data_IF_204914213277
#
_entry.id   IF_204914213277
#
_cell.length_a   1.000
_cell.length_b   1.000
_cell.length_c   1.000
_cell.angle_alpha   90.00
_cell.angle_beta   90.00
_cell.angle_gamma   90.00
#
_symmetry.space_group_name_H-M   'P 1'
#
loop_
_entity.id
_entity.type
_entity.pdbx_description
1 polymer ?
#
# COMPACT_ATOMS: atom_id res chain seq x y z
N UNK A 1 24.29 -11.49 21.45
CA UNK A 1 23.69 -10.45 20.59
C UNK A 1 22.01 -11.16 19.77
N UNK A 2 20.96 -11.30 19.38
CA UNK A 2 19.77 -11.82 18.84
C UNK A 2 19.94 -11.16 17.50
N UNK A 3 19.54 -12.49 16.48
CA UNK A 3 19.69 -12.36 15.19
C UNK A 3 18.44 -11.50 14.60
N UNK A 4 17.45 -11.73 15.25
CA UNK A 4 16.31 -10.86 14.53
C UNK A 4 16.25 -9.42 14.96
N UNK A 5 17.58 -8.65 16.16
CA UNK A 5 17.88 -7.87 16.38
C UNK A 5 18.59 -7.16 15.50
N UNK A 6 19.74 -7.99 15.33
CA UNK A 6 20.64 -7.19 14.33
C UNK A 6 20.08 -7.14 12.86
N UNK A 7 19.33 -8.04 12.11
CA UNK A 7 18.73 -7.79 10.96
C UNK A 7 17.71 -6.57 11.24
N UNK A 8 16.93 -6.40 12.47
CA UNK A 8 15.95 -5.01 12.75
C UNK A 8 16.82 -3.78 12.92
N UNK A 9 17.67 -3.83 13.21
CA UNK A 9 18.54 -2.84 13.12
C UNK A 9 19.18 -2.21 11.99
N UNK A 10 19.38 -3.05 11.24
CA UNK A 10 19.79 -2.93 9.45
C UNK A 10 18.85 -2.55 8.74
N UNK A 11 17.65 -2.67 9.09
CA UNK A 11 16.43 -2.45 8.31
C UNK A 11 16.31 -0.95 8.66
N UNK A 12 16.03 -0.91 9.78
CA UNK A 12 15.84 0.48 10.98
C UNK A 12 16.70 1.59 10.40
N UNK A 13 18.03 1.05 10.13
CA UNK A 13 19.06 1.81 9.59
C UNK A 13 19.44 2.62 7.90
N UNK A 14 18.19 1.62 7.29
CA UNK A 14 18.32 1.66 6.10
C UNK A 14 17.04 2.70 5.95
N UNK A 15 16.13 2.83 6.77
CA UNK A 15 14.91 3.52 6.56
C UNK A 15 14.96 4.80 7.41
N UNK A 16 15.80 4.70 8.33
CA UNK A 16 16.58 6.18 8.68
C UNK A 16 16.89 7.27 7.23
N UNK A 17 17.70 6.42 7.04
CA UNK A 17 18.57 7.07 5.47
C UNK A 17 17.24 7.88 4.37
N UNK A 18 16.52 7.03 4.45
CA UNK A 18 15.73 6.91 3.17
C UNK A 18 14.36 8.05 3.91
N UNK A 19 13.91 7.95 5.19
CA UNK A 19 13.12 8.49 5.73
C UNK A 19 13.96 9.91 6.44
N UNK A 20 14.75 10.59 6.31
CA UNK A 20 15.53 11.15 6.75
C UNK A 20 15.58 11.70 8.62
N UNK A 21 15.36 10.40 8.95
CA UNK A 21 14.91 10.03 10.35
C UNK A 21 16.34 10.49 11.22
N UNK A 22 16.30 10.89 12.75
CA UNK A 22 16.71 11.26 13.53
C UNK A 22 17.71 9.62 14.27
N UNK A 23 19.34 9.87 14.87
CA UNK A 23 19.36 8.37 15.63
C UNK A 23 18.33 7.75 16.25
N UNK A 24 17.14 8.98 17.38
CA UNK A 24 16.48 8.60 18.56
C UNK A 24 15.05 7.81 17.61
N UNK A 25 15.03 7.66 16.49
CA UNK A 25 13.67 6.87 15.97
C UNK A 25 14.24 5.78 16.14
N UNK A 26 15.61 5.51 15.49
CA UNK A 26 15.78 4.12 15.03
C UNK A 26 15.92 3.22 16.91
N UNK A 27 16.25 4.32 17.50
CA UNK A 27 16.30 3.40 19.27
C UNK A 27 14.74 3.76 19.42
N UNK A 28 14.02 4.45 19.66
CA UNK A 28 12.44 3.85 19.82
C UNK A 28 12.33 2.69 18.93
N UNK A 29 12.13 2.85 18.13
CA UNK A 29 11.43 1.62 17.31
C UNK A 29 12.13 0.04 17.77
N UNK A 30 13.24 -0.24 18.20
CA UNK A 30 14.01 -1.29 18.24
C UNK A 30 13.46 -1.41 19.56
N UNK A 31 13.33 -0.04 20.59
CA UNK A 31 12.91 -0.61 22.12
C UNK A 31 11.29 -0.77 22.48
N UNK A 32 10.14 -0.35 21.07
CA UNK A 32 8.97 -1.05 20.96
C UNK A 32 8.93 -2.44 20.53
N UNK A 33 9.93 -2.52 20.10
CA UNK A 33 10.06 -4.25 19.17
C UNK A 33 10.36 -5.01 20.39
N UNK A 34 12.04 -4.88 20.69
CA UNK A 34 12.31 -5.78 21.55
C UNK A 34 12.72 -4.87 23.28
N UNK A 35 12.66 -6.22 23.92
CA UNK A 35 13.55 -5.90 25.67
C UNK A 35 15.00 -5.81 25.37
N UNK A 36 15.63 -4.75 25.17
CA UNK A 36 16.51 -4.02 24.88
C UNK A 36 17.55 -4.56 25.74
N UNK A 37 18.86 -6.07 25.30
CA UNK A 37 19.66 -6.16 26.35
C UNK A 37 20.52 -5.27 26.30
N UNK A 38 21.95 -5.08 27.51
CA UNK A 38 23.03 -4.26 27.69
C UNK A 38 24.32 -4.52 26.28
N UNK A 39 24.23 -5.66 25.58
CA UNK A 39 25.05 -5.84 24.35
C UNK A 39 24.66 -5.06 23.21
N UNK A 40 23.26 -5.80 23.09
CA UNK A 40 22.23 -4.96 21.55
C UNK A 40 22.26 -3.12 22.17
N UNK A 41 22.40 -2.42 23.04
CA UNK A 41 22.45 -0.67 23.45
C UNK A 41 23.88 -0.49 22.98
N UNK A 42 24.75 -1.39 23.46
CA UNK A 42 26.37 -1.02 23.00
C UNK A 42 26.09 -1.22 21.30
N UNK A 43 25.67 -2.06 20.83
CA UNK A 43 26.22 -2.45 18.89
C UNK A 43 24.77 -1.65 18.70
N UNK A 44 23.83 -1.05 19.10
CA UNK A 44 22.65 0.53 18.99
C UNK A 44 23.92 1.53 18.65
N UNK A 45 24.33 1.96 20.00
CA UNK A 45 24.98 2.72 20.07
C UNK A 45 26.39 2.75 18.74
N UNK A 46 26.86 1.72 19.01
CA UNK A 46 27.87 1.76 17.93
C UNK A 46 27.61 1.91 16.19
N UNK A 47 26.02 1.47 16.10
CA UNK A 47 25.68 1.79 14.63
C UNK A 47 25.64 3.06 14.52
N UNK A 48 25.06 3.51 15.39
CA UNK A 48 24.87 5.09 15.33
C UNK A 48 25.82 6.07 15.45
N UNK A 49 27.23 5.56 15.65
CA UNK A 49 28.40 6.57 15.74
C UNK A 49 28.68 6.81 16.35
N UNK A 50 28.27 6.17 18.17
CA UNK A 50 28.71 6.97 19.11
C UNK A 50 30.09 5.80 19.73
N UNK A 51 30.96 7.04 19.62
CA UNK A 51 32.63 6.29 19.88
C UNK A 51 31.98 5.33 21.59
N UNK A 52 31.67 5.72 22.01
CA UNK A 52 31.78 5.43 23.48
C UNK A 52 30.70 4.31 24.38
N UNK A 53 30.26 3.91 22.93
CA UNK A 53 29.39 2.97 23.12
C UNK A 53 27.91 3.68 24.04
N UNK A 54 27.34 2.58 24.53
CA UNK A 54 26.23 3.29 24.89
C UNK A 54 26.37 3.63 26.34
N UNK A 55 25.68 4.53 26.77
CA UNK A 55 25.90 5.14 28.05
C UNK A 55 24.52 6.19 28.62
N UNK A 56 24.46 6.97 29.44
CA UNK A 56 23.59 7.32 29.98
C UNK A 56 23.03 9.20 29.15
N UNK A 57 24.28 9.68 28.92
CA UNK A 57 23.96 10.40 27.87
C UNK A 57 23.64 10.37 26.66
N UNK A 58 24.35 9.09 25.84
CA UNK A 58 23.87 8.78 24.78
C UNK A 58 22.09 8.28 25.02
N UNK A 59 21.56 7.60 26.20
CA UNK A 59 20.16 7.39 26.08
C UNK A 59 19.78 8.75 26.33
N UNK A 60 20.11 9.61 26.92
CA UNK A 60 19.29 10.56 27.09
C UNK A 60 19.05 11.31 25.86
N UNK A 61 19.56 11.47 25.08
CA UNK A 61 20.17 12.36 23.55
C UNK A 61 18.69 11.50 22.87
N UNK A 62 18.37 10.08 22.71
CA UNK A 62 18.12 9.20 21.74
C UNK A 62 16.72 9.21 22.46
N UNK A 63 16.28 9.21 23.67
CA UNK A 63 15.19 9.21 24.10
C UNK A 63 14.13 10.60 23.73
N UNK A 64 15.01 11.89 23.81
CA UNK A 64 14.47 12.98 23.43
C UNK A 64 14.14 13.21 22.02
N UNK A 65 15.21 12.61 21.39
CA UNK A 65 14.97 12.06 19.58
C UNK A 65 13.88 11.76 19.25
N UNK A 66 13.81 10.91 19.99
CA UNK A 66 12.47 9.58 19.69
C UNK A 66 10.97 10.40 20.48
N UNK A 67 10.92 11.11 21.70
CA UNK A 67 9.50 11.77 22.05
C UNK A 67 9.37 12.78 21.18
N UNK A 68 10.12 13.78 20.36
CA UNK A 68 9.74 14.49 19.18
C UNK A 68 9.51 13.98 17.66
N UNK A 69 10.23 13.02 17.39
CA UNK A 69 10.00 11.86 16.37
C UNK A 69 9.01 11.25 16.20
N UNK A 70 8.34 10.84 17.31
CA UNK A 70 7.43 9.72 17.90
C UNK A 70 6.08 10.37 17.21
N UNK A 71 5.50 11.46 17.66
CA UNK A 71 4.37 11.89 16.83
C UNK A 71 3.96 12.33 15.16
N UNK A 72 5.21 12.27 14.50
CA UNK A 72 5.27 12.74 13.66
C UNK A 72 5.53 11.50 12.65
N UNK A 73 6.18 10.32 13.16
CA UNK A 73 6.05 8.74 12.66
C UNK A 73 4.94 8.05 12.74
N UNK A 74 3.75 8.47 14.10
CA UNK A 74 2.80 7.99 14.32
C UNK A 74 1.79 7.92 12.93
N UNK A 75 1.71 9.68 12.60
CA UNK A 75 0.96 10.72 11.62
C UNK A 75 1.65 9.75 10.40
N UNK A 76 2.48 9.45 9.88
CA UNK A 76 3.34 8.91 8.89
C UNK A 76 2.59 7.69 8.99
N UNK A 77 2.56 6.58 9.54
CA UNK A 77 2.16 5.53 9.18
C UNK A 77 0.43 5.10 9.19
N UNK A 78 0.43 5.88 10.18
CA UNK A 78 -1.14 6.15 10.21
C UNK A 78 -2.03 6.19 8.59
N UNK A 79 -1.28 7.64 7.91
CA UNK A 79 -1.85 7.73 6.52
C UNK A 79 -1.22 6.86 5.67
N UNK A 80 -0.52 5.80 6.08
CA UNK A 80 -0.01 4.73 5.01
C UNK A 80 -0.92 4.21 5.17
N UNK A 81 -1.25 3.08 6.27
CA UNK A 81 -2.59 2.41 6.73
C UNK A 81 -3.93 2.46 5.95
N UNK A 82 -4.41 4.11 6.16
CA UNK A 82 -5.12 4.53 5.84
C UNK A 82 -5.80 4.08 4.44
N UNK A 83 -4.21 5.22 3.74
CA UNK A 83 -4.06 4.27 2.08
C UNK A 83 -4.13 3.55 1.48
N UNK A 84 -3.52 2.03 1.86
CA UNK A 84 -3.89 0.18 2.29
C UNK A 84 -5.35 0.35 2.71
N UNK A 85 -6.19 0.79 3.41
CA UNK A 85 -7.60 0.47 3.51
C UNK A 85 -8.29 0.98 2.82
N UNK A 86 -7.93 2.40 2.33
CA UNK A 86 -8.84 2.69 0.75
C UNK A 86 -8.58 1.78 -0.70
N UNK A 87 -7.49 1.59 -0.73
CA UNK A 87 -6.80 0.50 -1.77
C UNK A 87 -7.83 -0.29 -1.52
N UNK A 88 -7.54 -1.23 -0.14
CA UNK A 88 -8.36 -2.78 -0.10
C UNK A 88 -9.65 -2.76 -0.37
N UNK A 89 -10.50 -1.60 -0.07
CA UNK A 89 -12.00 -0.95 -0.21
C UNK A 89 -12.15 -1.26 -1.51
N UNK A 90 -11.48 -0.54 -2.70
CA UNK A 90 -11.51 -0.43 -4.09
C UNK A 90 -11.58 -1.60 -4.54
N UNK A 91 -10.47 -2.45 -4.34
CA UNK A 91 -10.21 -3.78 -4.74
C UNK A 91 -11.68 -4.90 -4.30
N UNK A 92 -11.58 -4.81 -3.02
CA UNK A 92 -13.05 -5.53 -2.49
C UNK A 92 -14.48 -5.18 -3.34
N UNK A 93 -14.43 -3.75 -4.21
CA UNK A 93 -15.53 -3.27 -4.39
C UNK A 93 -15.92 -3.73 -5.96
N UNK A 94 -14.57 -3.68 -6.30
CA UNK A 94 -14.00 -4.21 -8.68
C UNK A 94 -14.27 -5.67 -8.23
N UNK A 95 -14.38 -6.43 -6.88
CA UNK A 95 -14.31 -7.92 -6.78
C UNK A 95 -15.49 -8.17 -6.91
N UNK A 96 -15.80 -7.43 -6.14
CA UNK A 96 -17.92 -7.65 -6.16
C UNK A 96 -18.50 -7.23 -7.31
N UNK A 97 -18.13 -6.12 -7.93
CA UNK A 97 -18.68 -5.94 -9.40
C UNK A 97 -18.35 -7.17 -10.37
N UNK A 98 -16.95 -7.23 -10.43
CA UNK A 98 -16.48 -8.48 -11.29
C UNK A 98 -17.38 -9.74 -11.15
N UNK A 99 -17.74 -10.20 -9.93
CA UNK A 99 -19.07 -11.59 -9.11
C UNK A 99 -20.50 -11.07 -9.75
N UNK A 100 -20.78 -10.23 -9.54
CA UNK A 100 -22.17 -9.59 -10.50
C UNK A 100 -22.09 -9.78 -11.54
N UNK A 101 -20.96 -9.36 -12.60
CA UNK A 101 -20.63 -9.46 -13.98
C UNK A 101 -21.12 -11.02 -14.78
N UNK A 102 -20.04 -11.81 -14.21
CA UNK A 102 -20.06 -13.26 -13.69
C UNK A 102 -20.94 -13.91 -13.87
N UNK A 103 -22.17 -13.30 -12.21
CA UNK A 103 -23.42 -14.28 -12.45
C UNK A 103 -24.11 -13.68 -13.66
N UNK A 104 -24.17 -12.90 -13.70
CA UNK A 104 -24.91 -12.19 -15.22
C UNK A 104 -24.86 -12.83 -16.33
N UNK A 105 -23.70 -13.13 -16.77
CA UNK A 105 -22.75 -13.44 -17.98
C UNK A 105 -23.51 -15.23 -17.77
N UNK A 106 -23.29 -15.80 -16.66
CA UNK A 106 -24.01 -17.17 -16.47
C UNK A 106 -25.59 -17.73 -16.34
N UNK A 107 -26.11 -16.16 -16.02
CA UNK A 107 -27.17 -16.15 -16.07
C UNK A 107 -28.07 -16.16 -17.79
N UNK A 108 -27.26 -15.09 -18.51
CA UNK A 108 -27.69 -15.42 -19.87
C UNK A 108 -27.06 -16.53 -20.83
N UNK A 109 -26.34 -17.41 -20.31
CA UNK A 109 -25.81 -18.44 -21.02
C UNK A 109 -26.80 -19.66 -20.73
N UNK A 110 -28.10 -19.35 -19.73
CA UNK A 110 -29.39 -20.26 -19.70
C UNK A 110 -30.76 -19.91 -20.09
N UNK A 111 -30.29 -18.76 -21.15
CA UNK A 111 -31.37 -18.30 -21.63
C UNK A 111 -30.70 -18.14 -23.09
N UNK A 112 -32.57 -18.94 -23.91
CA UNK A 112 -32.07 -19.37 -25.38
C UNK A 112 -31.37 -18.56 -25.77
N UNK A 113 -30.25 -18.58 -26.28
CA UNK A 113 -29.24 -17.57 -26.96
C UNK A 113 -29.44 -17.07 -28.44
N UNK A 114 -30.17 -15.57 -28.88
CA UNK A 114 -30.69 -15.57 -30.14
C UNK A 114 -28.76 -16.05 -31.01
N UNK A 115 -28.73 -15.93 -32.15
CA UNK A 115 -27.37 -15.72 -33.06
C UNK A 115 -27.47 -14.27 -33.28
N UNK A 116 -26.42 -13.45 -32.85
CA UNK A 116 -25.93 -12.39 -33.07
C UNK A 116 -26.32 -12.39 -34.72
N UNK A 117 -26.70 -11.34 -35.19
CA UNK A 117 -26.34 -11.02 -36.47
C UNK A 117 -24.54 -10.50 -37.00
N UNK A 118 -24.37 -10.58 -38.44
CA UNK A 118 -23.34 -9.65 -38.68
C UNK A 118 -23.25 -8.26 -38.49
N UNK A 119 -24.41 -7.74 -38.25
CA UNK A 119 -24.49 -6.15 -37.92
C UNK A 119 -23.84 -5.91 -36.54
N UNK A 120 -24.53 -7.11 -35.31
CA UNK A 120 -24.19 -7.03 -34.20
C UNK A 120 -22.50 -7.69 -33.96
N UNK A 121 -22.24 -8.64 -34.64
CA UNK A 121 -20.82 -8.64 -34.53
C UNK A 121 -20.00 -7.83 -34.88
N UNK A 122 -20.20 -7.16 -35.84
CA UNK A 122 -19.30 -5.78 -36.62
C UNK A 122 -19.39 -5.10 -35.13
N UNK A 123 -20.80 -4.97 -34.55
CA UNK A 123 -20.75 -3.44 -33.41
C UNK A 123 -19.81 -3.84 -32.15
N UNK A 124 -19.82 -4.57 -31.88
CA UNK A 124 -19.11 -5.77 -30.45
C UNK A 124 -17.89 -5.55 -31.14
N UNK A 125 -17.21 -6.59 -31.98
CA UNK A 125 -15.90 -6.50 -32.40
C UNK A 125 -15.49 -4.85 -32.72
N UNK A 126 -16.31 -3.67 -32.97
CA UNK A 126 -15.98 -2.14 -33.00
C UNK A 126 -15.37 -1.88 -31.88
N UNK A 127 -16.47 -1.77 -30.92
CA UNK A 127 -16.68 -1.25 -29.44
C UNK A 127 -15.12 -2.08 -28.55
N UNK A 128 -14.99 -3.62 -28.83
CA UNK A 128 -13.99 -3.73 -28.16
C UNK A 128 -12.54 -3.40 -28.55
N UNK A 129 -12.50 -2.66 -29.66
CA UNK A 129 -11.00 -2.24 -30.51
C UNK A 129 -10.78 -0.26 -30.42
N UNK A 130 -12.48 -0.14 -29.18
CA UNK A 130 -11.68 1.70 -29.01
C UNK A 130 -11.32 1.83 -27.72
N UNK A 131 -10.92 3.19 -27.55
CA UNK A 131 -10.66 3.56 -26.22
C UNK A 131 -11.89 3.90 -25.68
N UNK A 132 -12.16 3.65 -23.90
CA UNK A 132 -13.34 4.04 -23.35
C UNK A 132 -14.21 5.07 -23.93
N UNK A 133 -13.53 6.34 -24.06
CA UNK A 133 -13.44 7.69 -24.46
C UNK A 133 -14.80 7.68 -25.46
N UNK A 134 -14.24 6.94 -26.48
CA UNK A 134 -15.04 6.44 -28.25
C UNK A 134 -15.86 5.52 -28.18
N UNK A 135 -15.80 4.68 -27.08
CA UNK A 135 -16.66 3.76 -26.56
C UNK A 135 -17.95 4.10 -26.22
N UNK A 136 -17.66 4.89 -25.85
CA UNK A 136 -19.18 5.79 -24.65
C UNK A 136 -19.54 6.79 -26.00
N UNK A 137 -19.01 7.54 -26.74
CA UNK A 137 -19.89 8.20 -27.55
C UNK A 137 -20.09 7.20 -28.74
N UNK A 138 -20.23 6.21 -29.45
CA UNK A 138 -20.43 5.21 -30.17
C UNK A 138 -21.66 5.01 -29.71
N UNK A 139 -21.55 4.18 -28.35
CA UNK A 139 -22.88 4.13 -28.12
C UNK A 139 -23.93 5.10 -27.62
N UNK A 140 -23.66 6.36 -27.32
CA UNK A 140 -24.68 7.46 -27.32
C UNK A 140 -25.30 7.41 -28.69
N UNK A 141 -24.11 7.56 -30.19
CA UNK A 141 -24.77 7.93 -31.03
C UNK A 141 -25.95 6.43 -31.51
N UNK A 142 -25.35 5.50 -31.36
CA UNK A 142 -26.45 4.54 -31.36
C UNK A 142 -27.73 4.91 -30.88
N UNK A 143 -27.20 4.95 -29.55
CA UNK A 143 -28.80 5.67 -28.35
C UNK A 143 -29.71 6.35 -29.10
N UNK A 144 -28.97 7.67 -29.33
CA UNK A 144 -30.15 8.52 -29.83
C UNK A 144 -30.41 8.52 -30.77
N UNK A 145 -29.93 7.50 -32.00
CA UNK A 145 -30.41 7.14 -33.59
C UNK A 145 -31.72 6.42 -33.28
N UNK A 146 -32.09 5.56 -32.31
CA UNK A 146 -32.79 4.24 -32.06
C UNK A 146 -33.72 4.92 -31.28
N UNK A 147 -34.07 6.02 -30.73
CA UNK A 147 -34.35 7.00 -29.42
C UNK A 147 -35.69 7.70 -30.47
N UNK A 148 -36.17 7.48 -31.91
CA UNK A 148 -37.47 7.79 -32.45
C UNK A 148 -38.64 6.82 -32.18
#
# INVERSE_FOLDING_TARGET
MRQAFSDRLRLLLQDKFAGSWRDGWVYGRLKQEFNLQPEELDALATALGFKYGWNRSVQDILENQWQEDEVRWMQQELTKVQKQVSLNRQKVSTSQKIAALLQELEDLDNTPRRELTDIERGLIALILKMQSDEQMWVLEMIFNRYKC
#
